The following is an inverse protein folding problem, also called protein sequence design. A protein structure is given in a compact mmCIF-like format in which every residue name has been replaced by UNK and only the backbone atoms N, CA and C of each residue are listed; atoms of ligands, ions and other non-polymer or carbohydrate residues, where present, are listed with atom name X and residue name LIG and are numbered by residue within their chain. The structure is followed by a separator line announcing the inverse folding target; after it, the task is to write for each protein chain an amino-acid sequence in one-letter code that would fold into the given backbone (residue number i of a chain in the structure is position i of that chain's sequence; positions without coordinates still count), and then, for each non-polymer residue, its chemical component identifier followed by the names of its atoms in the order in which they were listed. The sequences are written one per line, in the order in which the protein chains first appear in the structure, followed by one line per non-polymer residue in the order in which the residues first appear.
data_IF_258897928920
#
_entry.id   IF_258897928920
#
_cell.length_a   1.000
_cell.length_b   1.000
_cell.length_c   1.000
_cell.angle_alpha   90.00
_cell.angle_beta   90.00
_cell.angle_gamma   90.00
#
_symmetry.space_group_name_H-M   'P 1'
#
loop_
_entity.id
_entity.type
_entity.pdbx_description
1 polymer ?
#
# COMPACT_ATOMS: atom_id res chain seq x y z
N UNK A 1 -12.52 -8.60 -37.06
CA UNK A 1 -11.17 -8.49 -36.89
C UNK A 1 -11.13 -10.02 -35.70
N UNK A 2 -12.01 -9.96 -33.79
CA UNK A 2 -11.83 -10.22 -33.26
C UNK A 2 -11.79 -11.81 -33.32
N UNK A 3 -13.22 -11.99 -34.49
CA UNK A 3 -13.65 -13.80 -34.40
C UNK A 3 -12.55 -14.60 -35.37
N UNK A 4 -12.07 -13.90 -36.47
CA UNK A 4 -10.89 -14.14 -37.44
C UNK A 4 -9.63 -14.94 -36.73
N UNK A 5 -9.06 -13.84 -35.67
CA UNK A 5 -8.09 -14.21 -34.43
C UNK A 5 -8.23 -15.64 -33.38
N UNK A 6 -9.75 -15.65 -32.87
CA UNK A 6 -10.19 -16.58 -31.99
C UNK A 6 -9.93 -17.66 -32.62
N UNK A 7 -10.60 -17.68 -34.02
CA UNK A 7 -11.00 -19.41 -34.96
C UNK A 7 -9.30 -19.81 -35.02
N UNK A 8 -8.11 -18.92 -35.28
CA UNK A 8 -6.86 -19.51 -36.07
C UNK A 8 -6.27 -19.99 -34.16
N UNK A 9 -6.36 -19.44 -33.25
CA UNK A 9 -5.64 -19.23 -31.94
C UNK A 9 -6.21 -20.64 -31.30
N UNK A 10 -7.55 -21.27 -31.07
CA UNK A 10 -8.85 -22.04 -30.52
C UNK A 10 -8.86 -23.74 -30.82
N UNK A 11 -9.02 -23.20 -31.76
CA UNK A 11 -10.06 -24.35 -32.93
C UNK A 11 -8.36 -25.14 -33.40
N UNK A 12 -7.89 -26.71 -33.28
CA UNK A 12 -7.03 -27.28 -33.46
C UNK A 12 -7.52 -27.77 -34.85
N UNK A 13 -6.90 -27.65 -36.16
CA UNK A 13 -7.36 -28.20 -37.51
C UNK A 13 -6.66 -29.55 -37.32
N UNK A 14 -7.85 -30.55 -37.59
CA UNK A 14 -7.49 -31.61 -37.82
C UNK A 14 -6.53 -31.82 -38.33
N UNK A 15 -5.36 -32.57 -38.09
CA UNK A 15 -3.94 -33.84 -38.50
C UNK A 15 -3.88 -33.42 -39.95
N UNK A 16 -2.37 -32.64 -39.89
CA UNK A 16 -1.81 -32.76 -41.22
C UNK A 16 -0.47 -32.42 -40.57
N UNK A 17 0.62 -33.26 -41.09
CA UNK A 17 2.34 -33.26 -39.95
C UNK A 17 2.32 -31.77 -40.63
N UNK A 18 2.59 -31.10 -39.78
CA UNK A 18 3.36 -29.93 -39.90
C UNK A 18 4.74 -29.95 -39.21
N UNK A 19 5.36 -29.54 -39.95
CA UNK A 19 7.42 -29.57 -39.66
C UNK A 19 7.42 -28.64 -38.94
N UNK A 20 8.46 -29.10 -38.26
CA UNK A 20 8.70 -27.64 -37.00
C UNK A 20 9.34 -26.21 -37.79
N UNK A 21 10.06 -25.99 -38.89
CA UNK A 21 10.30 -24.59 -39.52
C UNK A 21 8.70 -24.03 -40.35
N UNK A 22 7.49 -24.74 -40.39
CA UNK A 22 6.54 -23.79 -40.42
C UNK A 22 5.79 -23.30 -39.79
N UNK A 23 5.96 -24.41 -38.38
CA UNK A 23 5.48 -23.30 -37.11
C UNK A 23 6.04 -22.13 -36.80
N UNK A 24 7.42 -22.37 -36.63
CA UNK A 24 8.54 -21.25 -36.55
C UNK A 24 8.18 -19.48 -37.49
N UNK A 25 7.82 -20.23 -38.76
CA UNK A 25 7.62 -19.06 -39.24
C UNK A 25 5.91 -18.64 -39.26
N UNK A 26 5.37 -19.40 -38.86
CA UNK A 26 4.01 -18.71 -38.75
C UNK A 26 3.72 -18.22 -37.08
N UNK A 27 4.32 -18.26 -36.11
CA UNK A 27 4.62 -17.53 -34.85
C UNK A 27 5.69 -16.60 -35.17
N UNK A 28 6.45 -16.16 -35.91
CA UNK A 28 7.25 -15.06 -36.12
C UNK A 28 6.52 -14.28 -36.64
N UNK A 29 5.37 -14.58 -38.00
CA UNK A 29 4.81 -14.04 -38.55
C UNK A 29 3.96 -13.45 -37.76
N UNK A 30 3.06 -14.30 -36.82
CA UNK A 30 1.83 -13.54 -35.90
C UNK A 30 3.29 -12.63 -34.67
N UNK A 31 4.24 -12.58 -34.33
CA UNK A 31 4.32 -12.05 -33.52
C UNK A 31 4.97 -10.73 -33.87
N UNK A 32 5.28 -10.57 -35.24
CA UNK A 32 5.49 -9.40 -36.42
C UNK A 32 3.93 -8.82 -36.35
N UNK A 33 3.38 -8.70 -36.26
CA UNK A 33 1.65 -8.18 -36.93
C UNK A 33 1.50 -8.46 -35.42
N UNK A 34 1.74 -8.63 -34.15
CA UNK A 34 1.21 -8.37 -32.78
C UNK A 34 2.50 -6.87 -32.77
N UNK A 35 3.54 -6.90 -32.39
CA UNK A 35 4.35 -5.86 -32.20
C UNK A 35 4.07 -4.74 -32.32
N UNK A 36 3.24 -4.08 -33.21
CA UNK A 36 2.59 -2.24 -32.84
C UNK A 36 1.80 -2.40 -31.81
N UNK A 37 0.92 -3.82 -31.39
CA UNK A 37 0.24 -3.35 -30.08
C UNK A 37 0.97 -3.58 -28.78
N UNK A 38 2.27 -4.23 -28.80
CA UNK A 38 3.18 -4.53 -27.69
C UNK A 38 3.49 -2.82 -27.18
N UNK A 39 3.60 -2.85 -25.77
CA UNK A 39 4.19 -1.77 -25.25
C UNK A 39 5.25 -1.81 -24.81
N UNK A 40 6.40 -2.16 -26.27
CA UNK A 40 7.30 -1.87 -26.01
C UNK A 40 7.92 -0.28 -25.64
N UNK A 41 9.08 0.02 -25.50
CA UNK A 41 9.65 1.86 -25.16
C UNK A 41 9.36 2.16 -26.05
N UNK A 42 9.07 1.76 -27.35
CA UNK A 42 8.90 2.66 -29.01
C UNK A 42 8.13 2.70 -29.09
N UNK A 43 6.85 1.85 -28.56
CA UNK A 43 5.27 2.15 -29.08
C UNK A 43 5.03 3.21 -27.65
N UNK A 44 5.67 3.11 -26.32
CA UNK A 44 4.78 3.89 -25.29
C UNK A 44 5.08 5.45 -25.76
N UNK A 45 6.07 5.67 -26.31
CA UNK A 45 5.96 7.33 -27.07
C UNK A 45 5.41 7.58 -28.06
N UNK A 46 4.66 6.64 -28.56
CA UNK A 46 3.28 6.99 -29.69
C UNK A 46 2.39 7.14 -29.20
N UNK A 47 1.91 6.15 -28.47
CA UNK A 47 0.78 6.64 -27.38
C UNK A 47 0.81 8.20 -26.53
N UNK A 48 1.81 8.16 -25.58
CA UNK A 48 1.88 9.88 -25.29
C UNK A 48 1.89 10.89 -25.93
N UNK A 49 2.52 10.88 -27.51
CA UNK A 49 2.31 11.65 -28.63
C UNK A 49 0.61 11.97 -29.22
N UNK A 50 -0.07 10.70 -29.25
CA UNK A 50 -1.38 10.97 -29.45
C UNK A 50 -2.26 11.30 -28.35
N UNK A 51 -1.80 11.28 -26.84
CA UNK A 51 -3.14 12.17 -26.01
C UNK A 51 -2.76 13.29 -26.12
N UNK A 52 -1.47 13.97 -26.54
CA UNK A 52 -1.04 15.55 -26.28
C UNK A 52 -1.71 15.83 -27.78
N UNK A 53 -1.78 15.28 -28.92
CA UNK A 53 -2.52 16.01 -29.78
C UNK A 53 -4.19 16.59 -29.69
N UNK A 54 -5.02 15.78 -29.15
CA UNK A 54 -6.24 15.93 -28.95
C UNK A 54 -6.96 16.54 -28.26
N UNK A 55 -6.52 17.74 -27.73
CA UNK A 55 -6.83 19.11 -27.17
C UNK A 55 -5.99 20.41 -27.60
N UNK A 56 -5.99 20.95 -28.72
CA UNK A 56 -5.52 21.89 -29.42
C UNK A 56 -5.63 22.64 -30.55
N UNK A 57 -7.13 23.48 -30.42
CA UNK A 57 -7.02 24.68 -31.90
C UNK A 57 -6.33 26.31 -31.55
N UNK A 58 -5.69 26.52 -32.17
CA UNK A 58 -5.48 27.41 -32.63
C UNK A 58 -5.39 28.88 -31.55
N UNK A 59 -4.71 29.33 -31.43
CA UNK A 59 -4.14 31.19 -31.74
C UNK A 59 -2.40 31.48 -31.71
N UNK A 60 -2.00 32.38 -32.76
CA UNK A 60 0.11 32.70 -32.76
C UNK A 60 -0.37 33.97 -31.71
N UNK A 61 0.73 33.98 -31.19
CA UNK A 61 1.63 35.24 -32.05
C UNK A 61 2.55 35.37 -30.46
N UNK A 62 4.00 35.21 -31.55
CA UNK A 62 5.58 36.26 -31.13
C UNK A 62 5.43 36.46 -29.71
N UNK A 63 6.90 36.32 -29.30
CA UNK A 63 8.10 37.09 -29.00
C UNK A 63 9.37 36.22 -28.15
N UNK A 64 10.16 35.99 -28.24
CA UNK A 64 11.09 36.59 -27.61
C UNK A 64 11.63 35.79 -26.12
N UNK A 65 12.63 35.04 -26.32
CA UNK A 65 13.84 35.15 -25.06
C UNK A 65 13.68 35.65 -23.47
N UNK A 66 14.08 34.33 -22.88
CA UNK A 66 14.74 34.26 -21.63
C UNK A 66 15.34 33.07 -21.11
N UNK A 67 16.33 33.10 -21.29
CA UNK A 67 17.11 31.76 -20.67
C UNK A 67 17.20 32.01 -18.94
N UNK A 68 15.99 31.32 -18.65
CA UNK A 68 16.60 31.20 -17.16
C UNK A 68 16.81 29.94 -16.67
N UNK A 69 18.39 29.67 -16.01
CA UNK A 69 18.74 28.18 -15.76
C UNK A 69 17.18 27.74 -14.73
N UNK A 70 16.96 26.45 -15.53
CA UNK A 70 16.12 25.94 -14.58
C UNK A 70 17.12 25.17 -13.97
N UNK A 71 17.05 25.45 -12.44
CA UNK A 71 18.08 24.76 -11.67
C UNK A 71 17.38 23.24 -11.38
N UNK A 72 17.86 22.39 -11.25
CA UNK A 72 16.89 20.71 -11.79
C UNK A 72 17.27 20.52 -10.05
N UNK A 73 15.76 20.62 -9.62
CA UNK A 73 15.82 19.84 -8.57
C UNK A 73 16.29 19.02 -8.71
N UNK A 74 16.78 17.75 -7.40
CA UNK A 74 17.34 16.43 -7.45
C UNK A 74 15.96 15.66 -8.03
N UNK A 75 15.70 14.74 -8.39
CA UNK A 75 15.24 13.66 -9.18
C UNK A 75 15.02 12.88 -7.78
N UNK A 76 14.49 13.38 -7.02
CA UNK A 76 13.74 11.88 -5.86
C UNK A 76 13.33 11.02 -6.85
N UNK A 77 14.10 9.95 -6.87
CA UNK A 77 13.74 8.29 -7.33
C UNK A 77 12.72 8.16 -6.29
N UNK A 78 11.52 8.43 -6.01
CA UNK A 78 10.15 7.74 -5.45
C UNK A 78 9.91 6.87 -6.25
N UNK A 79 10.81 5.63 -5.56
CA UNK A 79 10.40 4.27 -5.59
C UNK A 79 8.72 4.29 -5.83
N UNK A 80 8.22 3.87 -6.43
CA UNK A 80 6.84 3.86 -7.02
C UNK A 80 6.00 2.89 -5.56
N UNK A 81 5.33 3.44 -5.22
CA UNK A 81 4.32 2.82 -3.93
C UNK A 81 3.45 1.34 -4.72
N UNK A 82 3.71 0.44 -4.00
CA UNK A 82 3.37 -0.58 -5.06
C UNK A 82 1.87 -0.88 -3.99
N UNK A 83 0.59 -1.17 -5.02
CA UNK A 83 -0.30 -1.86 -4.51
C UNK A 83 -0.83 -3.41 -5.23
N UNK A 84 -0.84 -3.97 -4.17
CA UNK A 84 -1.29 -5.40 -4.66
C UNK A 84 -2.73 -5.48 -5.25
N UNK A 85 -2.89 -6.46 -6.02
CA UNK A 85 -3.88 -6.54 -6.54
C UNK A 85 -5.08 -7.32 -6.25
N UNK A 86 -4.76 -7.62 -5.18
CA UNK A 86 -5.12 -9.27 -4.04
C UNK A 86 -6.41 -8.71 -3.67
N UNK A 87 -7.47 -9.20 -3.16
CA UNK A 87 -8.56 -8.63 -2.31
C UNK A 87 -8.01 -8.10 -0.76
N UNK A 88 -7.09 -8.87 -0.29
CA UNK A 88 -6.37 -8.70 0.57
C UNK A 88 -5.43 -7.67 0.76
N UNK A 89 -5.42 -6.33 0.23
CA UNK A 89 -4.14 -5.80 -0.01
C UNK A 89 -3.17 -5.31 1.17
N UNK A 90 -3.86 -5.02 2.79
CA UNK A 90 -2.94 -5.16 3.37
C UNK A 90 -2.15 -6.84 3.76
N UNK A 91 -2.73 -7.61 4.10
CA UNK A 91 -2.01 -8.80 4.00
C UNK A 91 -0.94 -9.04 3.48
N UNK A 92 -1.11 -9.02 1.80
CA UNK A 92 0.22 -8.87 0.82
C UNK A 92 1.07 -7.55 0.60
N UNK A 93 0.85 -6.28 1.45
CA UNK A 93 1.77 -5.07 1.38
C UNK A 93 2.40 -5.79 2.62
N UNK A 94 1.91 -7.02 3.29
CA UNK A 94 2.95 -7.48 5.03
C UNK A 94 3.93 -8.80 4.19
N UNK A 95 3.09 -9.03 3.83
CA UNK A 95 3.84 -10.57 2.68
C UNK A 95 5.23 -9.83 1.99
N UNK A 96 5.09 -8.97 1.61
CA UNK A 96 6.29 -8.27 0.54
C UNK A 96 7.43 -7.93 1.37
N UNK A 97 6.72 -6.96 2.31
CA UNK A 97 8.07 -6.71 3.45
C UNK A 97 8.56 -7.77 4.13
N UNK A 98 7.99 -9.15 4.36
CA UNK A 98 8.65 -10.08 4.84
C UNK A 98 9.47 -10.54 4.03
N UNK A 99 9.08 -11.14 2.81
CA UNK A 99 9.34 -12.17 1.72
C UNK A 99 10.14 -11.53 0.68
N UNK A 100 9.79 -10.13 0.48
CA UNK A 100 10.53 -9.38 -0.74
C UNK A 100 9.59 -9.22 -1.77
N UNK A 101 9.63 -8.20 -2.73
CA UNK A 101 9.05 -7.80 -4.37
C UNK A 101 9.22 -9.27 -4.81
N UNK A 102 10.28 -9.77 -4.89
CA UNK A 102 10.49 -10.92 -6.05
C UNK A 102 10.06 -11.85 -5.35
N UNK A 103 9.85 -12.60 -4.59
CA UNK A 103 8.90 -13.67 -3.77
C UNK A 103 7.59 -13.25 -4.78
N UNK A 104 7.46 -12.32 -4.11
CA UNK A 104 6.02 -12.16 -4.43
C UNK A 104 5.18 -12.12 -5.98
N UNK A 105 6.42 -11.54 -7.03
CA UNK A 105 6.45 -11.50 -8.58
C UNK A 105 5.95 -13.27 -8.82
N UNK A 106 6.75 -14.54 -8.22
CA UNK A 106 7.38 -15.65 -8.39
C UNK A 106 5.56 -16.15 -7.92
N UNK A 107 5.05 -15.79 -7.30
CA UNK A 107 3.25 -16.77 -6.87
C UNK A 107 2.54 -16.89 -7.98
N UNK A 108 2.55 -16.04 -8.69
CA UNK A 108 1.76 -16.03 -9.96
C UNK A 108 0.03 -16.11 -10.06
N UNK A 109 -0.43 -17.26 -9.74
CA UNK A 109 -1.94 -17.34 -9.61
C UNK A 109 -2.57 -18.09 -8.86
N UNK A 110 -1.06 -18.40 -7.40
CA UNK A 110 -1.61 -19.07 -6.42
C UNK A 110 -1.90 -18.45 -5.26
N UNK A 111 -1.76 -17.20 -5.35
CA UNK A 111 -2.17 -16.30 -3.86
C UNK A 111 -3.04 -16.36 -3.29
N UNK A 112 -4.64 -16.91 -3.14
CA UNK A 112 -5.33 -17.46 -2.48
C UNK A 112 -5.14 -18.47 -1.92
N UNK A 113 -4.01 -19.64 -2.37
CA UNK A 113 -3.36 -20.92 -2.07
C UNK A 113 -2.23 -20.43 -0.70
N UNK A 114 -1.24 -19.57 -1.01
CA UNK A 114 -0.59 -19.26 -0.25
C UNK A 114 -0.62 -18.00 0.85
N UNK A 115 -1.63 -17.48 0.80
CA UNK A 115 -1.91 -16.58 1.93
C UNK A 115 -3.13 -17.37 2.51
N UNK A 116 -3.27 -18.24 2.88
CA UNK A 116 -4.34 -19.24 3.02
C UNK A 116 -3.02 -20.32 3.84
N UNK A 117 -2.47 -21.01 3.81
CA UNK A 117 -1.34 -21.66 4.04
C UNK A 117 -0.52 -20.90 5.04
N UNK A 118 -0.19 -19.27 4.29
CA UNK A 118 0.38 -18.55 5.49
C UNK A 118 -0.12 -18.09 6.56
N UNK A 119 -1.44 -17.65 6.19
CA UNK A 119 -2.13 -17.75 7.96
C UNK A 119 -2.48 -18.38 8.55
N UNK A 120 -2.50 -19.76 8.07
CA UNK A 120 -3.08 -21.21 8.95
C UNK A 120 -1.38 -21.54 9.80
N UNK A 121 -0.34 -21.22 8.94
CA UNK A 121 1.04 -21.38 9.78
C UNK A 121 1.40 -20.27 10.69
N UNK A 122 0.86 -19.38 10.77
CA UNK A 122 1.08 -18.19 11.59
C UNK A 122 -0.16 -18.74 12.80
N UNK A 123 -1.34 -19.07 12.70
CA UNK A 123 -1.95 -19.26 13.36
C UNK A 123 -1.62 -20.65 14.54
N UNK A 124 -1.37 -21.68 13.61
CA UNK A 124 -0.66 -22.87 14.76
C UNK A 124 0.85 -21.92 15.22
N UNK A 125 1.56 -21.33 14.85
CA UNK A 125 2.73 -20.55 15.96
C UNK A 125 1.87 -19.98 16.79
N UNK A 126 1.00 -19.20 16.75
CA UNK A 126 -0.37 -18.23 18.10
C UNK A 126 -0.26 -19.23 18.70
N UNK A 127 -1.02 -20.50 18.22
CA UNK A 127 -1.21 -21.55 19.35
C UNK A 127 -0.12 -22.19 20.07
N UNK A 128 0.94 -22.53 19.76
CA UNK A 128 1.94 -23.50 19.93
C UNK A 128 2.62 -22.33 21.37
N UNK A 129 2.24 -20.87 21.03
CA UNK A 129 3.25 -19.86 21.92
C UNK A 129 2.32 -18.57 21.75
N UNK A 130 1.37 -18.71 22.86
CA UNK A 130 0.55 -17.71 22.79
C UNK A 130 1.38 -16.42 23.90
N UNK A 131 2.31 -16.77 24.85
CA UNK A 131 2.67 -16.35 25.63
C UNK A 131 3.38 -14.93 25.29
N UNK A 132 3.94 -14.90 23.48
CA UNK A 132 5.07 -13.68 22.98
C UNK A 132 4.02 -12.76 22.79
N UNK A 133 2.59 -13.00 22.17
CA UNK A 133 2.08 -11.97 22.18
C UNK A 133 1.34 -11.28 23.30
N UNK A 134 1.28 -12.07 24.47
CA UNK A 134 1.00 -11.30 25.94
C UNK A 134 1.66 -10.41 26.07
N UNK A 135 3.07 -11.21 25.81
CA UNK A 135 4.98 -10.35 25.91
C UNK A 135 5.29 -8.86 25.71
N UNK A 136 4.34 -9.26 24.52
CA UNK A 136 4.64 -7.74 23.35
C UNK A 136 3.85 -6.48 24.30
N UNK A 137 4.78 -5.41 23.68
CA UNK A 137 3.99 -4.08 23.69
C UNK A 137 3.04 -4.07 23.59
N UNK A 138 2.13 -4.43 23.23
CA UNK A 138 0.69 -4.38 22.35
C UNK A 138 0.38 -5.07 23.53
N UNK A 139 -0.98 -4.52 24.12
CA UNK A 139 -1.55 -5.00 24.88
C UNK A 139 -2.86 -5.71 24.75
N UNK A 140 -2.38 -7.63 24.26
CA UNK A 140 -3.23 -8.19 23.41
C UNK A 140 -4.02 -9.16 24.93
N UNK A 141 -5.08 -9.10 24.78
CA UNK A 141 -5.70 -10.15 25.75
C UNK A 141 -5.86 -10.84 25.01
N UNK A 142 -6.64 -12.62 26.18
CA UNK A 142 -7.18 -13.74 25.55
C UNK A 142 -7.94 -13.41 24.48
N UNK A 143 -8.89 -12.54 24.83
CA UNK A 143 -10.11 -12.27 23.76
C UNK A 143 -9.28 -12.14 22.64
N UNK A 144 -8.77 -11.11 22.30
CA UNK A 144 -7.96 -11.01 21.09
C UNK A 144 -7.33 -12.06 20.44
N UNK A 145 -6.72 -12.51 21.38
CA UNK A 145 -5.88 -13.96 20.72
C UNK A 145 -6.87 -15.10 20.00
N UNK A 146 -7.98 -15.39 20.61
CA UNK A 146 -8.98 -15.85 20.13
C UNK A 146 -9.58 -15.26 18.59
N UNK A 147 -9.95 -14.56 18.82
CA UNK A 147 -9.92 -13.65 17.59
C UNK A 147 -9.32 -13.50 16.51
N UNK A 148 -8.11 -13.24 17.06
CA UNK A 148 -6.82 -13.67 15.70
C UNK A 148 -6.79 -14.85 15.17
N UNK A 149 -6.55 -15.82 15.83
CA UNK A 149 -6.76 -17.05 15.59
C UNK A 149 -8.03 -17.71 14.76
N UNK A 150 -9.24 -17.23 15.38
CA UNK A 150 -10.77 -17.12 14.34
C UNK A 150 -10.36 -16.61 12.56
N UNK A 151 -9.84 -15.54 12.75
CA UNK A 151 -9.64 -14.34 11.65
C UNK A 151 -8.61 -15.23 10.62
N UNK A 152 -7.93 -16.08 10.89
CA UNK A 152 -6.65 -16.72 9.93
C UNK A 152 -6.96 -17.92 9.99
N UNK A 153 -8.16 -18.36 10.48
CA UNK A 153 -8.39 -19.82 9.99
C UNK A 153 -9.74 -19.92 9.33
N UNK A 154 -10.56 -18.80 9.26
CA UNK A 154 -12.11 -17.94 8.22
C UNK A 154 -11.22 -17.76 7.08
N UNK A 155 -11.01 -18.41 5.80
CA UNK A 155 -11.18 -17.78 4.49
C UNK A 155 -12.47 -17.13 4.07
N UNK A 156 -12.59 -15.85 3.76
CA UNK A 156 -11.78 -15.18 3.13
C UNK A 156 -11.40 -13.84 3.76
N UNK A 157 -11.37 -14.28 5.65
CA UNK A 157 -11.47 -12.69 6.20
C UNK A 157 -10.16 -11.89 5.75
N UNK A 158 -10.34 -10.48 5.47
CA UNK A 158 -9.27 -9.59 5.30
C UNK A 158 -8.38 -9.42 6.67
N UNK A 159 -7.06 -9.26 6.53
CA UNK A 159 -6.32 -8.95 7.47
C UNK A 159 -6.48 -7.51 8.06
N UNK A 160 -6.72 -7.73 9.44
CA UNK A 160 -7.10 -6.64 10.49
C UNK A 160 -5.93 -5.82 11.52
N UNK A 161 -6.25 -5.11 12.16
CA UNK A 161 -5.29 -4.33 13.01
C UNK A 161 -4.56 -5.05 14.15
N UNK A 162 -5.77 -6.30 14.30
CA UNK A 162 -5.30 -7.02 15.58
C UNK A 162 -3.99 -8.53 14.78
N UNK A 163 -4.28 -9.03 13.66
CA UNK A 163 -3.70 -9.67 12.97
C UNK A 163 -2.24 -9.11 12.69
N UNK A 164 -2.26 -7.40 12.40
CA UNK A 164 -1.11 -6.65 12.18
C UNK A 164 -0.58 -7.37 13.10
N UNK A 165 -0.52 -6.55 14.52
CA UNK A 165 0.04 -6.85 15.65
C UNK A 165 0.65 -8.59 16.08
N UNK A 166 0.02 -9.44 15.57
CA UNK A 166 0.15 -10.92 15.61
C UNK A 166 1.43 -10.96 14.83
N UNK A 167 1.63 -10.29 13.23
CA UNK A 167 2.45 -11.34 12.08
C UNK A 167 3.70 -10.02 12.42
N UNK A 168 3.46 -8.92 13.33
CA UNK A 168 4.69 -7.94 13.62
C UNK A 168 5.20 -8.86 14.48
N UNK A 169 4.80 -9.16 15.28
CA UNK A 169 5.25 -9.87 16.87
C UNK A 169 6.38 -11.13 16.37
N UNK A 170 5.23 -11.80 15.60
CA UNK A 170 6.02 -13.19 15.29
C UNK A 170 7.25 -13.06 14.23
N UNK A 171 6.61 -12.15 13.23
CA UNK A 171 8.05 -11.91 12.17
C UNK A 171 9.26 -10.82 12.38
N UNK A 172 8.94 -10.55 13.86
CA UNK A 172 9.71 -9.15 14.21
C UNK A 172 10.18 -8.46 13.23
N UNK A 173 9.07 -7.72 12.82
CA UNK A 173 9.31 -6.17 11.77
C UNK A 173 8.38 -5.51 12.35
N UNK A 174 8.96 -4.27 12.16
CA UNK A 174 8.02 -2.83 12.20
C UNK A 174 7.57 -2.50 11.02
N UNK A 175 6.12 -2.45 11.15
CA UNK A 175 5.16 -1.59 10.47
C UNK A 175 4.38 -0.33 10.88
N UNK A 176 4.68 0.81 9.81
CA UNK A 176 4.11 1.85 9.97
C UNK A 176 2.96 1.92 8.72
N UNK A 177 1.63 1.78 9.95
CA UNK A 177 0.13 1.82 8.43
C UNK A 177 0.08 4.07 8.55
N UNK A 178 -0.13 4.05 7.35
CA UNK A 178 -0.68 5.55 6.96
C UNK A 178 -1.60 5.94 6.54
N UNK A 179 -2.87 7.07 6.99
CA UNK A 179 -3.67 7.40 6.05
C UNK A 179 -3.00 8.55 5.16
N UNK A 180 -2.41 8.68 4.14
CA UNK A 180 -1.83 9.74 3.47
C UNK A 180 -2.87 10.96 3.21
N UNK A 181 -4.17 10.84 3.12
CA UNK A 181 -4.99 11.83 3.04
C UNK A 181 -5.78 12.79 4.44
N UNK A 182 -5.11 11.76 5.76
CA UNK A 182 -5.76 12.77 6.67
C UNK A 182 -4.72 12.68 7.66
N UNK A 183 -3.64 12.54 7.68
CA UNK A 183 -2.08 12.84 8.02
C UNK A 183 -2.29 12.01 9.83
N UNK A 184 -2.66 10.83 9.51
CA UNK A 184 -2.92 9.40 10.53
C UNK A 184 -1.73 8.50 10.42
N UNK A 185 -1.10 7.99 11.20
CA UNK A 185 -0.43 6.74 11.42
C UNK A 185 -0.72 5.68 12.51
N UNK A 186 -0.37 4.41 12.54
CA UNK A 186 -0.63 3.19 13.46
C UNK A 186 1.07 3.24 13.07
N UNK A 187 1.49 2.47 13.97
CA UNK A 187 2.57 2.24 14.46
C UNK A 187 2.25 0.38 15.42
N UNK A 188 3.19 0.01 14.29
CA UNK A 188 3.10 -2.09 15.18
C UNK A 188 5.04 -1.97 15.31
N UNK A 189 5.18 -1.91 16.37
CA UNK A 189 6.38 -2.62 17.21
C UNK A 189 6.70 -3.62 17.81
N UNK A 190 7.97 -3.98 18.06
CA UNK A 190 8.35 -5.50 18.92
C UNK A 190 8.83 -4.77 19.96
N UNK A 191 9.30 -5.56 20.87
CA UNK A 191 10.47 -5.08 22.29
C UNK A 191 11.71 -5.50 21.54
N UNK A 192 12.05 -6.20 20.49
CA UNK A 192 13.36 -6.49 19.94
C UNK A 192 13.24 -5.68 18.94
N UNK A 193 14.93 -4.64 18.65
CA UNK A 193 15.03 -4.00 17.77
C UNK A 193 15.22 -4.29 16.52
N UNK A 194 13.74 -4.51 15.32
CA UNK A 194 14.00 -5.44 14.11
C UNK A 194 15.00 -3.90 13.03
N UNK A 195 15.66 -4.58 12.59
CA UNK A 195 16.25 -4.00 11.38
C UNK A 195 15.81 -3.36 10.45
N UNK A 196 14.56 -3.37 10.04
CA UNK A 196 13.66 -3.11 9.32
C UNK A 196 12.44 -2.60 9.70
N UNK A 197 11.97 -1.46 9.12
CA UNK A 197 10.81 -0.59 9.13
C UNK A 197 9.81 -0.50 7.94
N UNK A 198 8.98 -1.02 7.86
CA UNK A 198 8.38 -0.46 6.35
C UNK A 198 6.72 0.48 6.58
N UNK A 199 6.79 1.16 5.49
CA UNK A 199 5.57 1.76 5.82
C UNK A 199 4.72 1.72 4.54
N UNK A 200 3.63 1.67 5.15
CA UNK A 200 2.09 0.85 4.31
C UNK A 200 1.04 2.34 4.20
N UNK A 201 1.02 2.65 2.82
CA UNK A 201 0.04 3.29 2.66
C UNK A 201 -1.68 3.17 2.33
N UNK A 202 -2.84 3.88 3.40
CA UNK A 202 -3.83 3.19 3.31
C UNK A 202 -4.33 4.52 2.01
N UNK A 203 -5.14 4.27 1.18
CA UNK A 203 -5.88 4.86 0.35
C UNK A 203 -7.90 5.26 0.63
N UNK A 204 -7.81 6.34 0.01
CA UNK A 204 -9.38 6.29 0.07
C UNK A 204 -10.03 5.01 -0.11
N UNK A 205 -10.00 4.52 -1.27
CA UNK A 205 -10.72 3.34 -1.35
C UNK A 205 -10.54 2.42 -0.40
N UNK A 206 -9.71 2.64 0.91
CA UNK A 206 -9.43 1.31 1.77
C UNK A 206 -8.31 -0.26 1.43
N UNK A 207 -7.55 0.13 0.08
CA UNK A 207 -6.44 -0.17 -0.02
C UNK A 207 -5.64 0.26 0.24
N UNK A 208 -4.43 -0.65 0.02
CA UNK A 208 -3.25 -0.20 0.39
C UNK A 208 -2.25 -0.50 -0.05
N UNK A 209 -0.93 0.20 -0.06
CA UNK A 209 -0.08 0.60 -1.69
C UNK A 209 1.79 0.18 0.13
N UNK A 210 2.66 -0.54 -0.58
CA UNK A 210 3.83 -0.37 0.31
C UNK A 210 4.50 -0.19 -0.73
N UNK A 211 5.74 0.77 0.07
CA UNK A 211 7.15 0.53 -0.24
C UNK A 211 8.31 -0.62 -0.52
N UNK A 212 8.53 -1.57 -1.20
CA UNK A 212 9.44 -2.29 -0.75
C UNK A 212 10.59 -2.67 -0.53
N UNK A 213 11.22 -1.21 -0.03
CA UNK A 213 12.49 -1.12 0.36
C UNK A 213 11.63 -0.35 1.85
N UNK A 214 12.87 -0.97 3.03
CA UNK A 214 12.64 -0.39 4.02
C UNK A 214 12.73 1.24 4.55
N UNK A 215 12.02 1.74 4.84
CA UNK A 215 11.86 3.23 5.42
C UNK A 215 13.54 3.68 6.07
N UNK A 216 13.96 4.45 5.53
CA UNK A 216 15.22 5.30 5.92
C UNK A 216 14.66 6.19 7.27
N UNK A 217 15.55 6.37 7.96
CA UNK A 217 15.57 7.15 9.46
C UNK A 217 14.91 8.74 9.38
N UNK A 218 14.76 9.24 8.25
CA UNK A 218 15.37 10.56 7.82
C UNK A 218 13.19 10.83 7.25
N UNK A 219 13.06 9.55 6.76
CA UNK A 219 12.04 8.97 6.00
C UNK A 219 10.98 9.25 7.38
N UNK A 220 11.49 8.09 8.52
CA UNK A 220 10.71 7.78 9.17
C UNK A 220 10.28 9.15 10.44
N UNK A 221 11.33 10.08 10.49
CA UNK A 221 11.25 11.20 11.39
C UNK A 221 10.53 12.14 10.74
N UNK A 222 10.41 12.02 9.34
CA UNK A 222 9.13 13.22 8.79
C UNK A 222 8.02 12.60 8.95
N UNK A 223 7.64 11.44 8.55
CA UNK A 223 6.37 10.66 8.86
C UNK A 223 6.22 11.01 10.38
N UNK A 224 7.16 10.88 11.50
CA UNK A 224 6.59 10.71 13.02
C UNK A 224 6.15 12.61 13.08
N UNK A 225 7.12 13.60 13.02
CA UNK A 225 6.52 14.98 12.75
C UNK A 225 5.43 15.48 12.00
N UNK A 226 5.11 14.80 10.59
CA UNK A 226 3.96 15.31 9.93
C UNK A 226 2.46 14.44 10.19
N UNK A 227 2.43 13.42 11.40
CA UNK A 227 1.28 13.17 11.03
C UNK A 227 1.00 12.54 12.36
N UNK A 228 -0.34 12.23 13.02
CA UNK A 228 -0.87 11.63 14.47
C UNK A 228 -0.90 10.31 14.52
N UNK A 229 -0.48 9.86 15.53
CA UNK A 229 0.06 8.50 16.22
C UNK A 229 -1.60 8.00 16.74
N UNK A 230 -2.02 7.38 16.48
CA UNK A 230 -3.53 6.52 16.72
C UNK A 230 -2.73 5.33 17.52
N UNK A 231 -2.50 4.81 18.56
CA UNK A 231 -2.06 4.23 19.67
C UNK A 231 -3.18 3.22 19.76
N UNK A 232 -4.52 3.15 20.16
CA UNK A 232 -5.46 2.56 19.59
C UNK A 232 -6.72 2.69 18.88
N UNK A 233 -7.35 1.60 18.03
CA UNK A 233 -8.09 1.77 16.45
C UNK A 233 -9.48 2.33 17.56
N UNK A 234 -9.68 1.68 18.72
CA UNK A 234 -11.31 2.32 19.24
C UNK A 234 -11.34 3.41 19.71
N UNK A 235 -10.42 3.82 20.37
CA UNK A 235 -9.88 5.34 21.03
C UNK A 235 -8.61 5.86 20.37
N UNK A 236 -8.98 6.47 19.65
CA UNK A 236 -7.71 7.43 18.55
C UNK A 236 -7.20 8.44 19.89
N UNK A 237 -7.95 8.74 20.73
CA UNK A 237 -7.07 10.24 21.69
C UNK A 237 -6.88 8.97 22.58
N UNK A 238 -5.91 9.52 23.90
CA UNK A 238 -5.86 9.39 25.17
C UNK A 238 -6.59 10.27 25.72
N UNK A 239 -6.93 10.18 27.32
CA UNK A 239 -7.54 11.05 28.31
C UNK A 239 -6.97 12.36 27.97
N UNK A 240 -8.29 13.23 27.96
CA UNK A 240 -8.01 14.73 27.79
C UNK A 240 -7.15 15.64 28.61
N UNK A 241 -6.53 14.53 30.20
CA UNK A 241 -5.56 14.66 31.13
C UNK A 241 -4.31 14.64 30.34
N UNK A 242 -3.96 13.67 29.51
CA UNK A 242 -2.55 13.24 28.85
C UNK A 242 -2.01 14.34 28.21
N UNK A 243 -2.61 15.36 27.40
CA UNK A 243 -2.16 16.58 26.51
C UNK A 243 -2.80 17.73 26.89
N UNK A 244 -1.45 18.26 26.51
CA UNK A 244 -1.08 19.70 27.01
C UNK A 244 -1.79 20.70 26.22
N UNK A 245 -2.35 21.76 26.02
CA UNK A 245 -3.00 22.65 25.03
C UNK A 245 -2.26 22.77 23.85
N UNK A 246 -1.27 23.26 23.67
CA UNK A 246 -0.63 23.34 23.20
C UNK A 246 -0.19 22.18 21.72
N UNK A 247 -0.07 20.75 22.46
CA UNK A 247 -0.64 19.39 21.58
C UNK A 247 -1.55 19.71 20.94
N UNK A 248 -2.80 19.80 21.63
CA UNK A 248 -3.96 19.75 21.10
C UNK A 248 -4.35 20.99 20.00
N UNK A 249 -3.48 22.63 19.48
CA UNK A 249 -3.52 23.27 18.83
C UNK A 249 -2.87 22.60 17.76
N UNK A 250 -2.01 22.05 18.31
CA UNK A 250 -0.48 21.64 16.63
C UNK A 250 -1.16 20.21 16.14
N UNK A 251 -2.26 19.39 17.03
CA UNK A 251 -3.03 18.41 15.92
C UNK A 251 -4.41 18.77 15.66
N UNK A 252 -4.87 20.17 16.10
CA UNK A 252 -6.01 21.09 15.25
C UNK A 252 -5.57 21.48 13.90
N UNK A 253 -4.20 21.98 14.23
CA UNK A 253 -3.95 22.91 12.69
C UNK A 253 -3.52 21.62 12.17
N UNK A 254 -2.56 20.62 12.10
CA UNK A 254 -2.39 19.63 11.45
C UNK A 254 -3.61 19.24 10.96
N UNK A 255 -4.21 18.74 11.56
CA UNK A 255 -5.88 18.32 10.89
C UNK A 255 -6.27 19.71 9.81
N UNK A 256 -6.30 20.93 9.92
CA UNK A 256 -6.54 21.90 8.92
C UNK A 256 -8.14 22.46 9.74
N UNK A 257 -8.42 21.81 11.23
CA UNK A 257 -9.86 22.23 12.04
C UNK A 257 -9.31 23.49 12.84
N UNK A 258 -8.83 24.09 13.17
CA UNK A 258 -8.07 25.51 13.93
C UNK A 258 -8.42 26.63 13.24
N UNK A 259 -9.03 27.23 13.89
CA UNK A 259 -9.30 28.90 13.50
C UNK A 259 -8.45 29.73 14.49
N UNK A 260 -7.45 30.32 14.05
CA UNK A 260 -6.52 31.39 14.41
C UNK A 260 -7.60 32.67 14.98
N UNK A 261 -8.62 32.66 14.53
CA UNK A 261 -9.94 33.90 15.11
C UNK A 261 -10.47 33.90 16.40
N UNK A 262 -10.55 32.46 16.83
CA UNK A 262 -11.44 31.73 17.68
C UNK A 262 -10.35 31.74 19.25
N UNK A 263 -10.96 31.63 19.94
CA UNK A 263 -10.41 31.49 21.71
C UNK A 263 -11.04 30.00 22.14
N UNK A 264 -10.07 28.83 21.69
CA UNK A 264 -10.92 27.56 22.23
C UNK A 264 -10.30 27.39 23.63
N UNK A 265 -11.55 26.24 24.53
CA UNK A 265 -10.57 25.84 25.92
C UNK A 265 -10.03 24.34 25.44
N UNK A 266 -9.85 23.79 26.68
CA UNK A 266 -9.01 22.23 26.41
C UNK A 266 -9.67 21.31 26.29
N UNK A 267 -10.96 21.71 26.72
CA UNK A 267 -12.09 20.75 26.05
C UNK A 267 -12.72 20.69 24.89
N UNK A 268 -12.91 21.81 24.26
CA UNK A 268 -13.40 22.28 23.24
C UNK A 268 -12.25 21.94 21.86
N UNK A 269 -11.02 22.10 22.06
CA UNK A 269 -9.77 21.96 21.35
C UNK A 269 -10.07 19.97 21.39
N UNK A 270 -9.81 19.58 22.51
CA UNK A 270 -10.31 17.89 22.58
C UNK A 270 -11.00 17.09 21.69
N UNK A 271 -12.92 17.66 21.93
CA UNK A 271 -13.56 17.19 21.26
C UNK A 271 -13.16 17.54 19.26
N UNK A 272 -12.76 18.49 18.94
CA UNK A 272 -12.50 18.77 17.84
C UNK A 272 -11.42 18.11 17.42
N UNK A 273 -10.55 17.10 18.09
CA UNK A 273 -9.26 16.80 17.34
C UNK A 273 -9.83 15.32 17.46
N UNK A 274 -10.86 14.80 18.31
CA UNK A 274 -11.67 13.83 18.40
C UNK A 274 -12.33 13.32 17.27
N UNK A 275 -13.40 14.18 17.11
CA UNK A 275 -14.18 13.98 15.86
C UNK A 275 -13.77 13.51 15.13
N UNK A 276 -12.25 14.55 14.63
CA UNK A 276 -11.79 14.35 13.21
C UNK A 276 -11.06 12.84 13.62
N UNK A 277 -10.54 12.37 14.64
CA UNK A 277 -9.29 11.37 14.67
C UNK A 277 -10.23 10.31 14.64
N UNK A 278 -11.50 10.68 15.02
CA UNK A 278 -13.03 9.20 15.31
C UNK A 278 -13.42 8.99 13.65
N UNK A 279 -13.49 9.98 12.76
CA UNK A 279 -14.19 10.33 11.43
C UNK A 279 -12.72 9.64 10.85
N UNK A 280 -11.68 10.04 10.28
CA UNK A 280 -10.92 9.64 9.46
C UNK A 280 -9.87 8.04 9.69
N UNK A 281 -10.24 7.58 11.37
CA UNK A 281 -9.56 6.74 11.53
C UNK A 281 -9.13 5.29 11.04
N UNK A 282 -7.86 5.14 10.94
CA UNK A 282 -7.38 3.87 10.19
C UNK A 282 -7.71 2.56 10.41
N UNK A 283 -9.05 2.57 10.20
CA UNK A 283 -9.89 1.41 10.74
C UNK A 283 -10.11 0.88 9.35
N UNK A 284 -10.28 -0.59 8.80
CA UNK A 284 -10.26 -1.26 8.05
C UNK A 284 -11.96 -1.61 8.38
#
# INVERSE_FOLDING_TARGET
MTEIIQRKLFLPDTATSVTEASTRESITKIMTMLNPYMLTINNKSIVQKQSIESHGSSTTCDNVKEIQHVVEEPCDNKISNLTPAQADSLFWCIYIAIHKYDEYLMIHNKHNMIELEWKQKLGKQITDCPTKLKQSTHKVTKANIQEILSDFMTAPYKTNMLCVIAITVYYNIHIIIMNSTNNMRMEFTTDTHPTDTYVIYKNERNNYSICPEPASADELARIRNSSFLIENNEKPLKSIGSYKVDELIQYAKLFGVYNDHEKYKKNELYDIVGEYAAKYNITI
#
